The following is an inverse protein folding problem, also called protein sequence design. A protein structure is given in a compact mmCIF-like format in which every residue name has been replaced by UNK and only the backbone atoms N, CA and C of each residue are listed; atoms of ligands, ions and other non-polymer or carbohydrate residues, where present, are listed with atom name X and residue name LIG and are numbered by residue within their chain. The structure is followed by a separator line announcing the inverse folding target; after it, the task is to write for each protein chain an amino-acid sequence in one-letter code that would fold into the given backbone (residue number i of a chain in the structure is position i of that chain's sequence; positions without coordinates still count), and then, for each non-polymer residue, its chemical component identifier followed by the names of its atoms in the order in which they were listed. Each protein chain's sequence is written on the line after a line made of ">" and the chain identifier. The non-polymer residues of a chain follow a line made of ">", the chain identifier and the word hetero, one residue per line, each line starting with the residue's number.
data_IF_424955448099
#
_entry.id   IF_424955448099
#
_cell.length_a   1.000
_cell.length_b   1.000
_cell.length_c   1.000
_cell.angle_alpha   90.00
_cell.angle_beta   90.00
_cell.angle_gamma   90.00
#
_symmetry.space_group_name_H-M   'P 1'
#
loop_
_entity.id
_entity.type
_entity.pdbx_description
1 polymer ?
#
# COMPACT_ATOMS: atom_id res chain seq x y z
N UNK A 1 -20.12 -11.87 -5.54
CA UNK A 1 -18.71 -11.78 -6.12
C UNK A 1 -17.25 -12.17 -5.24
N UNK A 2 -17.30 -12.87 -5.26
CA UNK A 2 -15.78 -13.41 -4.18
C UNK A 2 -14.75 -12.95 -5.26
N UNK A 3 -13.89 -11.78 -5.60
CA UNK A 3 -13.27 -11.18 -6.46
C UNK A 3 -11.89 -11.42 -6.00
N UNK A 4 -10.90 -12.36 -6.63
CA UNK A 4 -9.75 -12.91 -6.49
C UNK A 4 -8.65 -12.16 -6.92
N UNK A 5 -7.79 -11.29 -6.08
CA UNK A 5 -6.82 -10.52 -6.50
C UNK A 5 -5.88 -11.04 -7.31
N UNK A 6 -5.86 -11.96 -7.90
CA UNK A 6 -5.20 -12.66 -9.21
C UNK A 6 -5.99 -12.29 -10.70
N UNK A 7 -6.75 -12.14 -9.96
CA UNK A 7 -8.21 -11.98 -11.66
C UNK A 7 -8.20 -10.31 -12.73
N UNK A 8 -7.12 -9.67 -11.03
CA UNK A 8 -6.96 -8.12 -11.85
C UNK A 8 -5.86 -8.09 -13.24
N UNK A 9 -6.72 -7.82 -14.26
CA UNK A 9 -5.98 -7.33 -15.26
C UNK A 9 -6.11 -6.44 -15.75
N UNK A 10 -4.99 -5.73 -16.24
CA UNK A 10 -4.64 -4.32 -16.47
C UNK A 10 -5.76 -3.66 -17.83
N UNK A 11 -6.06 -4.21 -18.38
CA UNK A 11 -7.37 -3.67 -18.99
C UNK A 11 -8.45 -3.81 -18.47
N UNK A 12 -8.95 -4.72 -17.79
CA UNK A 12 -9.99 -4.25 -16.67
C UNK A 12 -9.60 -3.28 -16.25
N UNK A 13 -8.63 -2.95 -15.54
CA UNK A 13 -8.57 -1.48 -14.70
C UNK A 13 -8.49 -0.05 -15.37
N UNK A 14 -7.77 -0.45 -16.44
CA UNK A 14 -8.18 0.56 -17.89
C UNK A 14 -9.61 1.03 -17.96
N UNK A 15 -10.16 -0.12 -18.54
CA UNK A 15 -11.75 0.19 -18.87
C UNK A 15 -12.60 0.64 -17.60
N UNK A 16 -12.44 0.64 -16.30
CA UNK A 16 -12.99 0.77 -15.30
C UNK A 16 -12.91 2.46 -15.08
N UNK A 17 -11.28 2.83 -15.26
CA UNK A 17 -10.91 4.16 -15.15
C UNK A 17 -11.83 4.87 -16.24
N UNK A 18 -11.79 4.52 -17.59
CA UNK A 18 -12.89 5.16 -18.73
C UNK A 18 -14.40 5.46 -18.57
N UNK A 19 -14.58 4.41 -17.89
CA UNK A 19 -16.64 4.04 -17.82
C UNK A 19 -16.64 4.87 -16.66
N UNK A 20 -16.16 5.26 -15.53
CA UNK A 20 -16.10 6.23 -14.53
C UNK A 20 -16.24 7.62 -15.02
N UNK A 21 -15.33 8.05 -15.82
CA UNK A 21 -15.24 9.54 -16.69
C UNK A 21 -16.65 9.84 -17.61
N UNK A 22 -17.03 8.51 -17.73
CA UNK A 22 -18.04 9.31 -18.53
C UNK A 22 -19.45 9.51 -17.72
N UNK A 23 -19.61 8.86 -17.06
CA UNK A 23 -21.16 8.68 -15.68
C UNK A 23 -21.13 10.23 -14.94
N UNK A 24 -20.00 11.37 -15.17
CA UNK A 24 -19.86 12.42 -14.69
C UNK A 24 -20.00 13.88 -15.25
N UNK A 25 -20.36 13.92 -16.78
CA UNK A 25 -20.37 14.65 -17.70
C UNK A 25 -21.17 15.07 -18.03
N UNK A 26 -22.57 14.82 -17.17
CA UNK A 26 -24.02 15.72 -17.21
C UNK A 26 -24.18 16.66 -16.71
N UNK A 27 -24.99 17.47 -17.14
CA UNK A 27 -25.26 19.03 -16.24
C UNK A 27 -26.06 18.67 -15.35
N UNK A 28 -25.56 19.34 -14.61
CA UNK A 28 -26.70 19.68 -13.32
C UNK A 28 -27.63 20.73 -13.19
N UNK A 29 -28.83 20.07 -13.03
CA UNK A 29 -30.27 20.88 -13.25
C UNK A 29 -30.21 21.08 -11.65
N UNK A 30 -30.36 22.61 -11.10
CA UNK A 30 -30.03 22.93 -9.96
C UNK A 30 -31.45 22.59 -8.98
N UNK A 31 -32.23 21.35 -8.60
CA UNK A 31 -33.03 21.54 -7.95
C UNK A 31 -32.89 20.26 -6.44
N UNK A 32 -31.13 19.76 -6.20
CA UNK A 32 -31.27 18.61 -5.21
C UNK A 32 -30.19 18.85 -4.18
N UNK A 33 -29.53 19.99 -3.76
CA UNK A 33 -28.82 20.26 -3.12
C UNK A 33 -29.56 19.71 -1.56
N UNK A 34 -29.60 19.07 -0.96
CA UNK A 34 -29.84 18.75 0.48
C UNK A 34 -29.36 19.57 1.64
N UNK A 35 -30.38 19.91 2.24
CA UNK A 35 -29.60 20.96 3.90
C UNK A 35 -28.95 20.44 4.45
N UNK A 36 -28.06 21.23 4.62
CA UNK A 36 -26.44 20.32 5.78
C UNK A 36 -27.31 20.42 7.23
N UNK A 37 -28.50 20.85 7.42
CA UNK A 37 -29.36 20.42 8.53
C UNK A 37 -29.93 19.20 8.67
N UNK A 38 -29.98 18.43 7.47
CA UNK A 38 -30.72 16.98 7.69
C UNK A 38 -29.58 15.85 7.18
N UNK A 39 -28.69 16.19 7.46
CA UNK A 39 -27.65 14.65 7.67
C UNK A 39 -27.80 14.18 8.77
N UNK A 40 -28.91 13.35 8.92
CA UNK A 40 -28.66 12.27 9.77
C UNK A 40 -27.82 11.29 9.50
N UNK A 41 -27.06 11.09 10.40
CA UNK A 41 -25.54 10.49 10.35
C UNK A 41 -25.97 8.81 9.94
N UNK A 42 -26.28 8.57 8.43
CA UNK A 42 -26.31 7.31 8.06
C UNK A 42 -25.19 6.63 7.60
N UNK A 43 -24.40 6.02 8.72
CA UNK A 43 -23.61 5.10 8.20
C UNK A 43 -21.75 5.19 7.49
N UNK A 44 -21.38 5.62 8.57
CA UNK A 44 -19.95 5.53 8.67
C UNK A 44 -18.63 4.32 7.54
N UNK A 45 -19.44 3.61 6.64
CA UNK A 45 -18.95 2.80 5.49
C UNK A 45 -18.86 3.75 4.37
N UNK A 46 -19.57 4.70 3.95
CA UNK A 46 -19.13 5.56 2.57
C UNK A 46 -17.81 6.17 2.72
N UNK A 47 -17.56 6.65 3.81
CA UNK A 47 -16.53 7.88 3.75
C UNK A 47 -15.51 6.96 4.31
N UNK A 48 -15.25 5.79 4.93
CA UNK A 48 -13.99 5.65 4.67
C UNK A 48 -13.80 5.03 3.57
N UNK A 49 -14.70 4.21 2.56
CA UNK A 49 -14.42 3.92 1.51
C UNK A 49 -14.04 5.32 0.16
N UNK A 50 -14.25 6.06 0.17
CA UNK A 50 -14.13 7.14 -0.15
C UNK A 50 -12.28 7.68 0.08
N UNK A 51 -12.21 7.77 1.63
CA UNK A 51 -11.12 8.04 2.38
C UNK A 51 -9.94 6.98 1.83
N UNK A 52 -10.07 6.00 2.17
CA UNK A 52 -9.15 4.56 1.24
C UNK A 52 -9.23 4.85 -0.08
N UNK A 53 -10.11 5.17 -0.93
CA UNK A 53 -10.12 5.58 -2.46
C UNK A 53 -8.96 6.92 -2.72
N UNK A 54 -8.99 7.99 -1.69
CA UNK A 54 -7.98 9.02 -2.28
C UNK A 54 -6.41 8.67 -1.62
N UNK A 55 -6.43 7.78 -0.22
CA UNK A 55 -5.17 7.21 0.13
C UNK A 55 -4.65 6.65 -0.83
N UNK A 56 -5.13 5.60 -1.63
CA UNK A 56 -4.89 4.68 -2.72
C UNK A 56 -4.27 5.26 -3.92
N UNK A 57 -4.96 6.10 -4.51
CA UNK A 57 -4.48 7.34 -4.99
C UNK A 57 -3.54 7.63 -5.03
N UNK A 58 -3.02 8.65 -3.99
CA UNK A 58 -1.84 8.96 -3.44
C UNK A 58 -0.58 8.20 -3.65
N UNK A 59 -0.70 6.35 -3.39
CA UNK A 59 -0.07 5.76 -3.35
C UNK A 59 0.07 5.24 -4.87
N UNK A 60 -0.70 4.88 -5.83
CA UNK A 60 -0.67 4.66 -6.99
C UNK A 60 0.11 5.77 -7.68
N UNK A 61 -0.18 6.99 -7.47
CA UNK A 61 1.03 7.83 -8.08
C UNK A 61 2.60 8.20 -7.61
N UNK A 62 2.73 7.61 -6.48
CA UNK A 62 3.94 7.44 -5.91
C UNK A 62 4.59 6.44 -6.58
N UNK A 63 3.81 5.45 -6.73
CA UNK A 63 4.49 4.35 -7.92
C UNK A 63 4.85 4.29 -9.02
N UNK A 64 3.87 5.45 -9.68
CA UNK A 64 3.92 5.59 -11.38
C UNK A 64 5.40 5.76 -11.57
N UNK A 65 6.58 6.82 -11.32
CA UNK A 65 7.58 6.77 -11.63
C UNK A 65 8.45 5.77 -11.89
N UNK A 66 7.85 4.50 -10.59
CA UNK A 66 8.89 3.50 -10.32
C UNK A 66 8.34 2.54 -11.78
N UNK A 67 7.28 2.50 -11.59
CA UNK A 67 6.43 1.62 -13.24
C UNK A 67 6.62 1.93 -14.31
N UNK A 68 7.09 3.08 -14.51
CA UNK A 68 7.26 3.75 -15.84
C UNK A 68 8.61 3.56 -16.45
N UNK A 69 9.57 2.53 -16.07
CA UNK A 69 10.92 2.20 -16.61
C UNK A 69 10.53 0.80 -17.26
N UNK A 70 11.59 0.60 -18.54
CA UNK A 70 11.50 -0.28 -19.11
C UNK A 70 12.18 -1.74 -18.35
N UNK A 71 12.31 -1.74 -17.17
CA UNK A 71 13.19 -3.36 -17.06
C UNK A 71 13.44 -3.11 -15.42
N UNK A 72 12.36 -3.59 -14.86
CA UNK A 72 12.15 -4.05 -13.68
C UNK A 72 11.42 -5.34 -13.48
N UNK A 73 12.17 -6.17 -13.56
CA UNK A 73 11.90 -7.76 -13.26
C UNK A 73 12.25 -7.51 -12.04
N UNK A 74 11.16 -8.99 -11.48
CA UNK A 74 11.73 -9.10 -10.13
C UNK A 74 12.72 -9.56 -9.58
N UNK A 75 13.25 -9.70 -8.78
CA UNK A 75 12.77 -8.62 -7.56
C UNK A 75 13.18 -7.35 -7.65
N UNK A 76 12.14 -6.57 -6.63
CA UNK A 76 12.53 -5.23 -6.77
C UNK A 76 13.29 -4.69 -5.97
N UNK A 77 13.53 -5.46 -4.62
CA UNK A 77 14.75 -4.85 -4.23
C UNK A 77 15.65 -5.85 -3.75
N UNK A 78 16.93 -5.96 -4.31
CA UNK A 78 17.98 -6.84 -4.19
C UNK A 78 18.61 -7.17 -3.12
N UNK A 79 19.10 -5.76 -3.09
CA UNK A 79 19.71 -5.57 -1.79
C UNK A 79 19.24 -4.23 -1.04
N UNK A 80 19.49 -3.79 0.18
CA UNK A 80 19.39 -2.64 0.76
C UNK A 80 20.63 -2.06 0.58
N UNK A 81 20.38 -0.08 0.36
CA UNK A 81 21.20 0.33 -0.24
C UNK A 81 21.77 0.63 1.21
N UNK A 82 23.28 0.70 1.06
CA UNK A 82 24.65 1.55 2.39
C UNK A 82 24.62 2.87 2.80
N UNK A 83 23.08 3.46 2.65
CA UNK A 83 23.34 4.55 3.15
C UNK A 83 22.42 5.00 4.09
N UNK A 84 22.85 5.94 4.92
CA UNK A 84 22.38 6.20 6.45
C UNK A 84 20.99 6.87 6.05
N UNK A 85 20.76 7.72 4.63
CA UNK A 85 18.83 7.98 4.40
C UNK A 85 18.71 6.75 3.75
N UNK A 86 18.42 5.65 3.59
CA UNK A 86 17.82 4.34 3.26
C UNK A 86 17.83 3.48 4.65
N UNK A 87 18.94 3.34 5.85
CA UNK A 87 18.68 2.68 7.19
C UNK A 87 17.37 3.73 7.94
N UNK A 88 17.23 4.66 7.53
CA UNK A 88 16.11 5.85 7.81
C UNK A 88 14.48 5.33 7.37
N UNK A 89 14.87 5.19 6.39
CA UNK A 89 13.67 4.56 5.08
C UNK A 89 13.49 3.24 5.60
N UNK A 90 13.90 2.22 5.80
CA UNK A 90 14.39 1.00 6.78
C UNK A 90 13.64 1.10 7.90
N UNK A 91 14.00 1.52 8.94
CA UNK A 91 13.57 1.56 9.94
C UNK A 91 11.88 2.14 10.09
N UNK A 92 11.61 3.34 9.37
CA UNK A 92 10.28 4.12 9.23
C UNK A 92 9.54 2.82 8.62
N UNK A 93 10.22 2.06 7.72
CA UNK A 93 8.98 0.75 7.22
C UNK A 93 8.86 -0.04 8.32
N UNK A 94 9.86 -0.61 8.80
CA UNK A 94 9.70 -1.75 10.07
C UNK A 94 8.69 -1.66 10.78
N UNK A 95 9.03 0.19 11.40
CA UNK A 95 8.31 0.28 12.34
C UNK A 95 6.28 0.09 12.15
N UNK A 96 6.46 0.86 11.13
CA UNK A 96 5.32 0.94 10.39
C UNK A 96 4.45 -0.84 10.31
N UNK A 97 5.43 -1.19 9.70
CA UNK A 97 4.82 -2.71 10.22
C UNK A 97 4.37 -3.70 11.46
N UNK A 98 5.45 -2.98 12.49
CA UNK A 98 5.22 -3.61 13.87
C UNK A 98 4.09 -2.93 14.25
N UNK A 99 3.87 -1.74 13.72
CA UNK A 99 2.69 -1.23 14.46
C UNK A 99 0.85 -1.34 13.80
N UNK A 100 1.23 -1.66 13.05
CA UNK A 100 -0.38 -2.12 12.50
C UNK A 100 -0.37 -3.82 12.11
N UNK A 101 0.37 -4.31 12.52
CA UNK A 101 0.43 -6.16 12.81
C UNK A 101 1.16 -6.66 13.23
N UNK A 102 2.08 -5.99 15.22
CA UNK A 102 2.97 -6.45 15.88
C UNK A 102 4.25 -7.40 14.97
N UNK A 103 5.28 -8.25 15.70
CA UNK A 103 6.04 -8.33 15.69
C UNK A 103 5.93 -9.95 14.61
N UNK A 104 5.03 -10.58 14.95
CA UNK A 104 4.54 -12.18 14.16
C UNK A 104 4.06 -11.66 12.86
N UNK A 105 2.88 -10.87 12.85
CA UNK A 105 2.54 -10.11 11.42
C UNK A 105 3.65 -9.37 10.71
N UNK A 106 4.32 -8.76 11.00
CA UNK A 106 5.90 -8.08 10.08
C UNK A 106 6.65 -9.52 9.57
N UNK A 107 7.06 -10.50 10.58
CA UNK A 107 7.89 -11.08 10.17
C UNK A 107 7.10 -12.42 9.24
N UNK A 108 6.00 -12.27 8.99
CA UNK A 108 4.90 -12.65 7.88
C UNK A 108 4.89 -12.06 7.22
N UNK A 109 4.73 -11.08 6.90
CA UNK A 109 4.46 -9.77 5.63
C UNK A 109 5.86 -10.24 5.10
N UNK A 110 7.23 -9.88 5.44
CA UNK A 110 8.36 -9.60 5.12
C UNK A 110 8.57 -10.78 4.36
N UNK A 111 8.20 -12.14 4.81
CA UNK A 111 7.98 -13.44 4.44
C UNK A 111 7.43 -14.06 3.05
N UNK A 112 6.22 -13.12 3.15
CA UNK A 112 5.19 -13.20 1.80
C UNK A 112 5.69 -12.31 0.70
N UNK A 113 6.29 -10.94 0.98
CA UNK A 113 6.92 -10.10 0.08
C UNK A 113 7.85 -11.25 -0.57
N UNK A 114 9.05 -11.48 0.03
CA UNK A 114 10.15 -12.33 -0.35
C UNK A 114 9.08 -13.75 -1.17
N UNK A 115 8.26 -14.19 -0.98
CA UNK A 115 7.75 -14.94 -1.91
C UNK A 115 7.01 -14.95 -3.30
N UNK A 116 7.04 -13.58 -3.29
CA UNK A 116 5.95 -12.53 -4.30
C UNK A 116 7.03 -12.12 -5.09
N UNK A 117 8.56 -12.06 -5.01
CA UNK A 117 9.43 -11.54 -5.40
C UNK A 117 9.89 -10.14 -5.38
N UNK A 118 9.16 -9.24 -4.31
CA UNK A 118 9.33 -8.10 -4.05
C UNK A 118 10.83 -7.82 -3.51
N UNK A 119 11.09 -8.61 -2.92
CA UNK A 119 12.74 -8.48 -2.10
C UNK A 119 13.09 -9.91 -1.69
N UNK A 120 14.38 -9.64 -2.00
CA UNK A 120 15.31 -11.12 -2.17
C UNK A 120 15.34 -11.67 -0.57
N UNK A 121 15.97 -12.93 -0.41
CA UNK A 121 15.94 -13.66 0.99
C UNK A 121 17.16 -13.06 1.51
N UNK A 122 18.36 -12.73 0.75
CA UNK A 122 19.15 -11.30 1.61
C UNK A 122 18.44 -10.24 2.24
N UNK A 123 17.60 -9.89 1.76
CA UNK A 123 16.92 -8.57 2.00
C UNK A 123 16.59 -8.82 2.87
N UNK A 124 15.34 -9.95 2.77
CA UNK A 124 14.52 -10.40 3.94
C UNK A 124 15.18 -10.37 5.21
N UNK A 125 16.39 -11.45 5.23
CA UNK A 125 17.36 -11.68 6.47
C UNK A 125 18.02 -10.50 7.31
N UNK A 126 18.30 -9.54 6.64
CA UNK A 126 18.31 -8.21 7.32
C UNK A 126 17.19 -7.43 7.59
N UNK A 127 16.54 -7.45 7.27
CA UNK A 127 14.94 -7.07 7.96
C UNK A 127 14.56 -7.85 8.87
N UNK A 128 14.58 -8.90 8.97
CA UNK A 128 14.25 -9.56 9.95
C UNK A 128 15.45 -9.26 11.15
N UNK A 129 16.70 -9.31 10.97
CA UNK A 129 17.41 -9.03 11.98
C UNK A 129 17.13 -7.51 12.55
N UNK A 130 16.94 -6.85 12.10
CA UNK A 130 16.67 -5.25 12.20
C UNK A 130 15.24 -5.35 13.41
N UNK A 131 14.22 -6.54 13.19
CA UNK A 131 13.30 -6.15 14.02
C UNK A 131 13.14 -7.11 15.44
N UNK A 132 14.24 -8.23 15.26
CA UNK A 132 15.34 -8.65 15.99
C UNK A 132 15.71 -7.64 17.10
N UNK A 133 16.72 -6.20 16.94
CA UNK A 133 16.82 -5.40 17.37
C UNK A 133 15.25 -4.64 18.25
N UNK A 134 14.14 -4.49 17.83
CA UNK A 134 12.72 -3.34 18.01
C UNK A 134 12.62 -3.81 19.31
N UNK A 135 12.45 -2.99 20.33
CA UNK A 135 11.50 -3.38 21.78
C UNK A 135 9.69 -3.78 21.21
N UNK A 136 9.39 -5.21 21.90
CA UNK A 136 8.17 -5.14 21.37
C UNK A 136 6.95 -4.60 22.23
N UNK A 137 7.49 -4.07 23.07
CA UNK A 137 6.29 -3.32 24.33
C UNK A 137 5.25 -2.43 23.94
N UNK A 138 5.18 -1.94 22.61
CA UNK A 138 4.09 -1.50 22.17
C UNK A 138 3.36 -2.27 20.94
N UNK A 139 3.55 -3.37 20.85
CA UNK A 139 2.94 -3.62 19.34
C UNK A 139 1.56 -4.37 19.57
N UNK A 140 0.80 -4.12 18.88
CA UNK A 140 -0.81 -4.80 18.74
C UNK A 140 -0.48 -6.13 18.45
N UNK A 141 -0.47 -7.37 18.39
CA UNK A 141 -0.04 -8.29 17.43
C UNK A 141 -0.99 -9.49 17.48
N UNK A 142 -2.24 -8.89 17.67
CA UNK A 142 -3.36 -9.20 16.65
C UNK A 142 -4.24 -8.67 15.49
N UNK A 143 -3.55 -8.32 14.32
CA UNK A 143 -3.69 -7.29 13.64
C UNK A 143 -3.17 -8.17 12.64
N UNK A 144 -3.82 -8.43 11.00
CA UNK A 144 -3.54 -8.91 10.09
C UNK A 144 -3.55 -7.25 9.30
N UNK A 145 -2.36 -7.16 8.11
CA UNK A 145 -2.01 -6.25 7.34
C UNK A 145 -3.20 -6.22 6.29
N UNK A 146 -3.78 -4.62 6.49
CA UNK A 146 -4.98 -4.59 5.49
C UNK A 146 -3.56 -4.64 3.91
N UNK A 147 -4.92 -5.01 2.59
CA UNK A 147 -4.34 -4.55 1.54
C UNK A 147 -3.66 -2.65 1.26
N UNK A 148 -4.07 -1.67 2.26
CA UNK A 148 -3.54 -0.39 1.96
C UNK A 148 -1.74 -0.59 2.30
N UNK A 149 -2.28 -1.37 3.50
CA UNK A 149 -0.63 -1.30 4.25
C UNK A 149 0.12 -1.78 3.41
N UNK A 150 0.12 -3.51 2.81
CA UNK A 150 0.68 -3.80 1.19
C UNK A 150 0.99 -3.11 0.29
N UNK A 151 0.27 -2.06 -0.22
CA UNK A 151 0.78 -1.25 -1.31
C UNK A 151 1.00 -0.31 -0.62
N UNK A 152 1.66 0.54 0.64
CA UNK A 152 2.38 0.90 1.39
C UNK A 152 3.53 0.47 1.41
N UNK A 153 3.60 -0.62 1.85
CA UNK A 153 4.89 -1.65 1.84
C UNK A 153 5.66 -1.43 0.16
N UNK A 154 4.81 -1.69 -0.72
CA UNK A 154 5.68 -1.76 -1.74
C UNK A 154 5.82 -0.61 -2.26
N UNK A 155 5.49 0.97 -1.18
CA UNK A 155 6.37 2.15 -1.90
C UNK A 155 7.42 2.40 -1.51
N UNK A 156 8.05 1.61 -0.03
CA UNK A 156 8.51 2.03 0.65
C UNK A 156 9.81 0.83 0.02
N UNK A 157 9.34 -0.28 -0.91
CA UNK A 157 10.20 -0.79 -1.57
C UNK A 157 10.88 -0.38 -2.70
N UNK A 158 10.17 0.22 -3.37
CA UNK A 158 10.37 1.24 -4.52
C UNK A 158 11.66 2.33 -4.53
N UNK A 159 10.90 3.07 -3.07
CA UNK A 159 12.00 4.18 -2.46
C UNK A 159 13.05 3.68 -1.92
N UNK A 160 13.32 2.89 -1.64
CA UNK A 160 14.74 1.68 -1.22
C UNK A 160 15.54 1.28 -2.74
N UNK A 161 14.48 0.96 -3.52
CA UNK A 161 15.28 0.34 -4.91
C UNK A 161 15.80 1.75 -5.63
N UNK A 162 15.06 2.46 -5.51
CA UNK A 162 15.69 4.21 -6.02
C UNK A 162 16.91 4.63 -5.61
N UNK A 163 17.05 4.22 -4.28
CA UNK A 163 18.67 5.32 -3.74
C UNK A 163 19.42 3.95 -3.57
N UNK A 164 19.08 3.19 -4.51
CA UNK A 164 20.50 2.00 -5.21
C UNK A 164 21.45 2.34 -6.93
#
# INVERSE_FOLDING_TARGET
>A
MTINPRDYDLDELRKMARQRGEHNGGVADDEDIPDPANLEMGTDAEGEMLAGSSFRSGLYRELLPFLSGESHEKPYLAALPETYAAEFVVFEWLEFLLMHSGYQGADEALAYYESIDWITEGVRSDLSDYLLGIDETATNDDNDLSVDDHMLSLVYVAKLTAMN
#
